data_IF_733470604280
#
_entry.id   IF_733470604280
#
_cell.length_a   1.000
_cell.length_b   1.000
_cell.length_c   1.000
_cell.angle_alpha   90.00
_cell.angle_beta   90.00
_cell.angle_gamma   90.00
#
_symmetry.space_group_name_H-M   'P 1'
#
loop_
_entity.id
_entity.type
_entity.pdbx_description
1 polymer ?
#
# COMPACT_ATOMS: atom_id res chain seq x y z
N UNK A 1 -8.56 2.29 -11.09
CA UNK A 1 -7.37 1.92 -9.96
C UNK A 1 -8.12 1.08 -8.47
N UNK A 2 -7.65 0.46 -8.01
CA UNK A 2 -8.21 0.05 -7.27
C UNK A 2 -6.66 -0.56 -6.24
N UNK A 3 -7.01 0.25 -4.59
CA UNK A 3 -5.99 0.49 -4.28
C UNK A 3 -6.70 -0.77 -3.14
N UNK A 4 -5.11 -1.57 -3.04
CA UNK A 4 -5.80 -2.71 -1.81
C UNK A 4 -5.30 -2.40 -0.49
N UNK A 5 -6.04 -2.17 0.86
CA UNK A 5 -5.43 -2.21 2.20
C UNK A 5 -5.30 -3.60 2.90
N UNK A 6 -4.71 -3.46 3.95
CA UNK A 6 -4.51 -4.61 4.84
C UNK A 6 -5.32 -5.51 5.17
N UNK A 7 -7.13 -5.01 5.62
CA UNK A 7 -7.78 -5.61 5.44
C UNK A 7 -8.88 -6.67 4.30
N UNK A 8 -8.16 -6.46 3.11
CA UNK A 8 -8.08 -6.78 2.24
C UNK A 8 -9.05 -8.63 2.00
N UNK A 9 -9.40 -9.40 1.85
CA UNK A 9 -9.72 -10.17 1.59
C UNK A 9 -9.45 -10.29 0.11
N UNK A 10 -8.94 -11.98 -0.08
CA UNK A 10 -9.22 -12.50 -1.95
C UNK A 10 -10.20 -12.05 -2.57
N UNK A 11 -11.21 -11.93 -2.15
CA UNK A 11 -12.69 -12.70 -2.45
C UNK A 11 -12.98 -11.12 -2.62
N UNK A 12 -13.18 -10.66 -2.24
CA UNK A 12 -13.28 -9.00 -2.40
C UNK A 12 -12.67 -8.14 -3.24
N UNK A 13 -11.40 -8.24 -3.25
CA UNK A 13 -10.21 -8.35 -4.65
C UNK A 13 -10.69 -8.84 -5.82
N UNK A 14 -11.22 -9.85 -5.51
CA UNK A 14 -11.40 -10.87 -6.80
C UNK A 14 -12.97 -9.94 -7.28
N UNK A 15 -13.69 -9.49 -6.76
CA UNK A 15 -14.94 -9.03 -6.70
C UNK A 15 -14.80 -7.44 -7.31
N UNK A 16 -13.80 -6.81 -7.00
CA UNK A 16 -13.48 -5.57 -7.40
C UNK A 16 -12.61 -5.49 -8.47
N UNK A 17 -12.38 -6.99 -9.60
CA UNK A 17 -11.21 -7.04 -10.97
C UNK A 17 -12.56 -6.60 -11.85
N UNK A 18 -11.91 -6.08 -13.08
CA UNK A 18 -12.63 -5.74 -14.12
C UNK A 18 -11.91 -5.67 -15.43
N UNK A 19 -12.20 -5.31 -16.74
CA UNK A 19 -11.49 -5.46 -17.99
C UNK A 19 -10.21 -4.96 -17.84
N UNK A 20 -10.42 -4.03 -17.35
CA UNK A 20 -9.19 -2.81 -16.93
C UNK A 20 -9.00 -2.12 -15.64
N UNK A 21 -9.23 -2.92 -14.54
CA UNK A 21 -8.87 -3.28 -13.56
C UNK A 21 -7.15 -2.99 -13.10
N UNK A 22 -6.62 -2.44 -12.70
CA UNK A 22 -4.99 -2.51 -12.53
C UNK A 22 -4.80 -2.70 -10.32
N UNK A 23 -4.15 -3.48 -10.04
CA UNK A 23 -4.38 -3.12 -8.25
C UNK A 23 -2.98 -2.62 -7.81
N UNK A 24 -2.60 -2.16 -7.16
CA UNK A 24 -1.94 -1.41 -6.12
C UNK A 24 -2.07 -1.47 -4.34
N UNK A 25 -1.34 -2.36 -4.19
CA UNK A 25 -1.28 -2.96 -3.16
C UNK A 25 -0.49 -2.43 -1.85
N UNK A 26 -0.67 -2.60 -1.18
CA UNK A 26 -0.02 -1.28 0.05
C UNK A 26 0.11 -3.18 1.05
N UNK A 27 2.25 -3.06 1.08
CA UNK A 27 2.64 -4.18 1.61
C UNK A 27 2.39 -5.24 1.45
N UNK A 28 2.11 -5.99 2.73
CA UNK A 28 1.62 -7.31 2.68
C UNK A 28 0.51 -7.93 1.83
N UNK A 29 -0.69 -6.56 1.99
CA UNK A 29 -2.09 -6.64 1.12
C UNK A 29 -1.49 -7.11 -0.03
N UNK A 30 -0.39 -7.05 -0.90
CA UNK A 30 -0.20 -7.98 -2.31
C UNK A 30 -0.43 -9.53 -1.90
N UNK A 31 -0.36 -9.99 -1.20
CA UNK A 31 -0.93 -11.20 -1.01
C UNK A 31 -2.46 -11.49 -1.10
N UNK A 32 -3.23 -10.52 -1.15
CA UNK A 32 -4.83 -10.51 -1.81
C UNK A 32 -5.20 -10.71 -2.70
N UNK A 33 -4.24 -10.04 -3.79
CA UNK A 33 -4.11 -9.55 -5.15
C UNK A 33 -4.05 -11.16 -6.09
N UNK A 34 -4.61 -11.78 -6.08
CA UNK A 34 -4.94 -13.05 -7.54
C UNK A 34 -3.71 -12.82 -8.27
N UNK A 35 -2.90 -14.55 -8.58
CA UNK A 35 -1.45 -14.33 -9.25
C UNK A 35 -2.13 -13.65 -11.18
N UNK A 36 -3.67 -13.96 -11.25
CA UNK A 36 -4.05 -13.58 -12.19
C UNK A 36 -4.47 -12.10 -12.88
N UNK A 37 -4.68 -11.35 -11.62
CA UNK A 37 -5.04 -9.90 -11.73
C UNK A 37 -3.74 -9.37 -11.80
N UNK A 38 -3.71 -8.39 -12.46
CA UNK A 38 -2.55 -6.95 -12.65
C UNK A 38 -2.49 -6.40 -11.65
N UNK A 39 -1.64 -6.96 -10.72
CA UNK A 39 -0.80 -6.34 -9.41
C UNK A 39 0.49 -5.37 -10.41
N UNK A 40 -0.22 -3.57 -10.34
CA UNK A 40 0.92 -2.83 -11.11
C UNK A 40 1.73 -2.52 -10.26
N UNK A 41 1.54 -2.20 -9.14
CA UNK A 41 2.51 -1.57 -7.80
C UNK A 41 2.27 -2.23 -6.50
N UNK A 42 3.22 -1.79 -5.63
CA UNK A 42 3.18 -2.50 -4.36
C UNK A 42 3.86 -1.10 -3.37
N UNK A 43 3.06 -0.44 -2.47
CA UNK A 43 3.69 0.19 -1.78
C UNK A 43 4.14 -0.05 -0.40
N UNK A 44 5.39 -0.13 0.27
CA UNK A 44 5.73 -0.24 1.16
C UNK A 44 6.96 -0.07 1.95
N UNK A 45 6.89 -0.24 2.99
CA UNK A 45 8.03 -0.04 3.99
C UNK A 45 8.95 -0.76 4.31
N UNK A 46 8.93 -2.28 3.56
CA UNK A 46 9.95 -3.38 3.53
C UNK A 46 9.67 -4.46 4.61
N UNK A 47 7.82 -4.30 5.52
CA UNK A 47 7.70 -5.06 6.61
C UNK A 47 6.76 -6.21 6.28
N UNK A 48 5.92 -6.16 4.99
CA UNK A 48 5.22 -7.34 4.95
C UNK A 48 5.31 -8.63 4.19
N UNK A 49 7.04 -8.79 4.84
CA UNK A 49 6.97 -10.61 4.88
C UNK A 49 6.74 -11.25 3.32
N UNK A 50 6.90 -12.42 3.93
CA UNK A 50 6.38 -13.51 2.75
C UNK A 50 5.37 -12.99 1.55
N UNK A 51 4.20 -12.49 1.84
CA UNK A 51 3.37 -12.10 1.30
C UNK A 51 4.32 -11.07 0.10
N UNK A 52 4.65 -9.85 0.57
CA UNK A 52 5.27 -8.86 -0.44
C UNK A 52 6.16 -9.68 -0.99
N UNK A 53 7.08 -10.41 -0.54
CA UNK A 53 8.34 -11.26 -1.17
C UNK A 53 7.81 -12.15 -2.43
N UNK A 54 6.79 -12.80 -2.17
CA UNK A 54 6.31 -13.86 -3.06
C UNK A 54 5.44 -12.35 -3.98
N UNK A 55 4.86 -11.47 -4.50
CA UNK A 55 4.16 -10.52 -4.47
C UNK A 55 5.68 -9.72 -6.24
N UNK A 56 6.33 -9.60 -5.66
CA UNK A 56 7.28 -8.89 -6.35
C UNK A 56 8.13 -9.92 -7.47
N UNK A 57 8.34 -10.79 -7.06
CA UNK A 57 8.22 -12.10 -8.42
C UNK A 57 7.21 -12.26 -9.51
N UNK A 58 6.59 -11.27 -9.31
CA UNK A 58 5.15 -10.93 -10.38
C UNK A 58 5.48 -9.62 -11.13
N UNK A 59 6.71 -9.06 -10.78
CA UNK A 59 7.19 -7.68 -11.78
C UNK A 59 6.53 -6.47 -11.15
N UNK A 60 5.98 -6.38 -9.92
CA UNK A 60 5.25 -5.07 -9.93
C UNK A 60 6.19 -4.32 -9.39
N UNK A 61 6.03 -2.57 -10.13
CA UNK A 61 6.74 -1.61 -9.82
C UNK A 61 6.81 -1.52 -7.73
N UNK A 62 8.09 -1.43 -6.79
CA UNK A 62 7.91 -1.24 -5.96
C UNK A 62 8.32 0.18 -5.41
N UNK A 63 7.12 0.52 -4.76
CA UNK A 63 7.22 2.23 -4.03
C UNK A 63 7.18 1.95 -3.01
N UNK A 64 8.88 2.04 -2.85
CA UNK A 64 9.43 2.52 -0.95
C UNK A 64 9.62 3.58 -0.32
N UNK A 65 9.40 3.60 0.74
CA UNK A 65 9.96 4.19 1.58
C UNK A 65 10.25 3.84 3.08
N UNK A 66 11.39 4.29 2.81
CA UNK A 66 12.20 3.96 4.75
C UNK A 66 11.82 4.57 6.16
N UNK A 67 11.61 3.74 6.94
CA UNK A 67 11.54 4.35 8.37
C UNK A 67 12.74 3.89 8.73
N UNK A 68 13.20 4.76 9.95
CA UNK A 68 14.60 4.62 10.47
C UNK A 68 15.23 4.16 11.30
N UNK A 69 14.33 2.92 11.55
CA UNK A 69 14.15 1.92 12.64
C UNK A 69 14.33 0.68 12.04
N UNK A 70 14.79 0.60 10.48
CA UNK A 70 14.31 -0.42 10.11
C UNK A 70 15.30 -1.03 8.95
N UNK A 71 16.88 -0.08 9.33
CA UNK A 71 17.63 -0.43 8.01
C UNK A 71 18.55 -2.10 7.54
N UNK A 72 18.59 -2.49 9.00
CA UNK A 72 19.30 -3.97 8.54
C UNK A 72 18.34 -5.09 8.13
N UNK A 73 17.04 -4.52 7.87
CA UNK A 73 15.70 -5.24 7.12
C UNK A 73 15.89 -5.19 5.75
N UNK A 74 16.27 -3.24 5.44
CA UNK A 74 16.10 -2.92 4.28
C UNK A 74 17.32 -3.84 3.32
N UNK A 75 18.32 -3.78 3.95
CA UNK A 75 19.80 -4.21 2.99
C UNK A 75 19.85 -5.76 3.21
N UNK A 76 19.04 -6.56 3.64
CA UNK A 76 18.68 -8.09 3.56
C UNK A 76 17.78 -8.29 2.37
N UNK A 77 16.49 -7.32 2.38
CA UNK A 77 15.87 -7.58 1.56
C UNK A 77 15.91 -6.66 0.04
N UNK A 78 16.86 -5.87 -0.10
CA UNK A 78 16.69 -5.24 -1.42
C UNK A 78 18.14 -6.35 -2.05
N UNK A 79 19.63 -7.35 -1.27
CA UNK A 79 19.83 -7.98 -1.24
C UNK A 79 19.40 -9.68 -1.92
N UNK A 80 18.74 -9.68 -1.41
CA UNK A 80 17.31 -10.85 -1.99
C UNK A 80 16.82 -10.96 -3.23
N UNK A 81 16.43 -8.79 -3.56
CA UNK A 81 15.66 -8.64 -4.70
C UNK A 81 16.92 -8.40 -6.40
N UNK A 82 18.09 -8.23 -5.25
CA UNK A 82 19.04 -7.88 -6.65
C UNK A 82 19.80 -9.25 -6.89
N UNK A 83 19.46 -10.38 -6.52
CA UNK A 83 19.88 -11.86 -6.61
C UNK A 83 18.95 -12.65 -7.86
N UNK A 84 17.36 -11.93 -7.87
CA UNK A 84 16.74 -12.41 -9.11
C UNK A 84 17.10 -11.73 -9.86
N UNK A 85 16.48 -12.44 -11.10
CA UNK A 85 16.84 -12.55 -12.79
C UNK A 85 16.29 -11.15 -13.21
N UNK A 86 15.12 -10.47 -12.84
CA UNK A 86 14.68 -9.70 -13.32
C UNK A 86 14.01 -8.70 -11.64
N UNK A 87 14.83 -8.33 -10.90
CA UNK A 87 14.55 -7.34 -9.99
C UNK A 87 13.36 -6.02 -10.24
N UNK A 88 12.40 -6.36 -8.80
CA UNK A 88 11.25 -4.90 -9.41
C UNK A 88 12.27 -3.67 -9.78
N UNK A 89 11.10 -3.09 -10.54
CA UNK A 89 11.31 -1.17 -10.42
C UNK A 89 11.49 -0.93 -9.62
N UNK A 90 11.99 -0.36 -8.77
CA UNK A 90 11.74 0.97 -7.92
C UNK A 90 11.63 2.16 -7.95
N UNK A 91 10.50 3.07 -7.00
CA UNK A 91 10.30 4.30 -6.93
C UNK A 91 10.73 4.27 -5.48
N UNK A 92 11.77 5.48 -5.06
CA UNK A 92 11.91 5.83 -3.49
C UNK A 92 10.83 6.81 -3.10
N UNK A 93 9.97 6.96 -2.20
CA UNK A 93 9.67 7.99 -1.37
C UNK A 93 9.60 8.44 -0.39
N UNK A 94 9.57 9.42 0.19
CA UNK A 94 9.59 9.76 1.74
C UNK A 94 8.68 10.67 1.98
N UNK A 95 8.63 11.06 3.65
CA UNK A 95 7.54 11.64 4.75
C UNK A 95 8.62 12.80 5.28
N UNK A 96 9.74 13.26 4.73
CA UNK A 96 10.25 14.52 5.48
C UNK A 96 10.03 15.89 4.83
N UNK A 97 10.24 16.83 5.18
CA UNK A 97 9.92 18.14 5.15
C UNK A 97 10.75 18.49 4.16
N UNK A 98 11.80 18.40 3.99
CA UNK A 98 13.25 18.60 2.89
C UNK A 98 13.23 17.76 2.04
N UNK A 99 13.46 17.99 0.63
CA UNK A 99 13.82 17.52 -0.41
C UNK A 99 14.58 16.45 -0.24
N UNK A 100 14.47 15.54 -1.13
CA UNK A 100 16.00 14.36 -0.99
C UNK A 100 16.02 14.18 -2.01
N UNK A 101 17.22 14.18 -2.88
CA UNK A 101 17.65 13.74 -4.47
C UNK A 101 17.02 12.08 -4.67
N UNK A 102 16.64 12.64 -5.88
CA UNK A 102 15.66 10.90 -6.58
C UNK A 102 14.67 10.22 -5.55
N UNK A 103 14.27 11.10 -5.01
CA UNK A 103 13.26 10.12 -4.12
C UNK A 103 11.64 11.38 -4.05
N UNK A 104 10.90 10.97 -3.58
CA UNK A 104 9.22 11.41 -4.35
C UNK A 104 8.50 11.96 -2.80
N UNK A 105 7.99 12.97 -2.49
CA UNK A 105 7.10 12.59 -0.98
C UNK A 105 5.69 12.87 -1.70
N UNK A 106 5.20 12.14 -2.10
CA UNK A 106 3.76 11.92 -2.50
C UNK A 106 2.87 12.39 -1.00
N UNK A 107 3.12 12.45 -0.12
CA UNK A 107 2.55 12.03 1.67
C UNK A 107 2.21 10.91 2.08
N UNK A 108 1.28 10.56 2.24
CA UNK A 108 0.84 9.72 2.93
C UNK A 108 1.19 9.13 4.59
N UNK A 109 0.61 8.72 5.31
CA UNK A 109 1.49 8.11 6.79
C UNK A 109 1.31 6.67 6.80
N UNK A 110 0.87 5.60 6.28
CA UNK A 110 0.81 4.32 6.15
C UNK A 110 0.82 4.10 4.60
N UNK A 111 1.15 2.70 4.81
CA UNK A 111 0.98 2.10 2.97
C UNK A 111 0.24 2.01 2.57
N UNK A 112 -1.21 2.07 2.84
CA UNK A 112 -2.31 2.32 2.07
C UNK A 112 -2.91 3.45 1.64
N UNK A 113 -2.35 4.92 2.83
CA UNK A 113 -3.02 6.22 2.21
C UNK A 113 -1.92 6.91 1.51
N UNK A 114 -0.58 6.34 1.80
CA UNK A 114 0.63 6.57 0.73
C UNK A 114 0.33 6.21 -0.88
N UNK A 115 -0.20 5.15 -0.79
CA UNK A 115 -1.04 4.44 -2.49
C UNK A 115 -1.84 5.62 -2.80
N UNK A 116 -2.82 6.14 -1.96
CA UNK A 116 -3.82 7.71 -2.52
C UNK A 116 -2.83 8.48 -2.99
N UNK A 117 -2.41 8.93 -2.01
CA UNK A 117 -1.16 9.84 -2.35
C UNK A 117 -0.59 10.05 -3.29
N UNK A 118 -0.16 8.98 -3.66
CA UNK A 118 0.72 8.71 -4.84
C UNK A 118 -0.15 8.67 -6.13
N UNK A 119 -1.27 8.15 -6.34
CA UNK A 119 -2.05 8.35 -7.21
C UNK A 119 -2.58 9.69 -7.36
N UNK A 120 -3.10 10.43 -6.24
CA UNK A 120 -3.80 11.23 -6.70
C UNK A 120 -2.51 12.80 -6.87
N UNK A 121 -1.29 12.09 -6.80
CA UNK A 121 -0.14 13.16 -7.26
C UNK A 121 0.40 12.96 -8.37
N UNK A 122 0.38 11.39 -9.06
CA UNK A 122 -0.17 11.24 -10.52
C UNK A 122 -1.00 11.82 -11.25
N UNK A 123 -1.95 12.27 -10.59
CA UNK A 123 -3.38 13.33 -10.83
C UNK A 123 -4.52 12.33 -11.39
N UNK A 124 -4.28 10.70 -10.89
CA UNK A 124 -5.34 9.66 -11.08
C UNK A 124 -6.56 10.62 -10.31
N UNK A 125 -8.00 11.13 -10.91
CA UNK A 125 -9.38 11.26 -10.54
C UNK A 125 -9.74 10.42 -9.42
N UNK A 126 -10.18 11.03 -8.59
CA UNK A 126 -11.04 10.15 -7.39
C UNK A 126 -11.43 9.14 -8.00
N UNK A 127 -12.68 9.91 -8.63
CA UNK A 127 -13.65 8.53 -9.07
C UNK A 127 -12.85 7.35 -10.37
N UNK A 128 -11.73 7.65 -10.25
CA UNK A 128 -11.19 6.46 -11.09
C UNK A 128 -10.68 5.56 -9.99
N UNK A 129 -10.47 5.78 -8.15
CA UNK A 129 -10.11 5.27 -7.55
C UNK A 129 -11.00 4.12 -6.82
N UNK A 130 -10.99 2.98 -6.55
CA UNK A 130 -11.44 2.56 -5.83
C UNK A 130 -10.98 2.00 -4.51
N UNK A 131 -11.10 1.60 -3.54
CA UNK A 131 -10.76 0.68 -2.00
C UNK A 131 -10.96 -0.53 -1.92
N UNK A 132 -10.05 -1.49 -1.49
CA UNK A 132 -10.68 -2.59 -1.01
C UNK A 132 -9.95 -2.60 0.32
N UNK A 133 -10.41 -3.68 1.51
CA UNK A 133 -9.56 -3.58 3.35
C UNK A 133 -8.67 -2.30 3.00
N UNK A 134 -9.28 -0.81 3.32
CA UNK A 134 -9.22 -0.25 4.26
C UNK A 134 -10.52 0.05 5.15
N UNK A 135 -10.29 -0.15 6.78
CA UNK A 135 -10.48 -0.43 7.63
C UNK A 135 -9.90 0.48 9.33
N UNK A 136 -10.61 1.01 9.84
CA UNK A 136 -10.57 1.55 11.42
C UNK A 136 -10.07 0.75 12.55
N UNK A 137 -11.16 -0.75 12.52
CA UNK A 137 -11.48 -1.08 13.48
C UNK A 137 -10.54 -3.12 13.44
N UNK A 138 -10.52 -3.44 11.88
CA UNK A 138 -10.34 -4.46 11.67
C UNK A 138 -9.13 -4.49 11.37
N UNK A 139 -8.13 -5.83 12.45
CA UNK A 139 -6.80 -6.01 11.73
C UNK A 139 -7.00 -7.10 10.70
N UNK A 140 -6.47 -6.91 9.63
CA UNK A 140 -6.70 -7.75 8.58
C UNK A 140 -5.82 -8.71 8.37
N UNK A 141 -5.90 -9.97 7.66
CA UNK A 141 -4.66 -10.77 7.90
C UNK A 141 -3.74 -10.64 7.10
N UNK A 142 -3.16 -9.82 6.68
CA UNK A 142 -1.80 -9.22 6.00
C UNK A 142 -1.67 -7.98 6.59
N UNK A 143 -1.78 -7.65 7.68
CA UNK A 143 -0.93 -6.73 8.75
C UNK A 143 0.21 -7.40 9.13
N UNK A 144 1.54 -6.28 9.16
CA UNK A 144 2.53 -6.71 9.98
C UNK A 144 2.58 -6.76 11.72
N UNK A 145 3.19 -7.02 12.20
CA UNK A 145 3.45 -7.52 13.50
C UNK A 145 3.21 -5.66 13.98
N UNK A 146 2.33 -5.10 15.18
CA UNK A 146 2.49 -4.11 15.73
C UNK A 146 1.69 -3.42 16.81
N UNK A 147 2.12 -3.21 17.78
CA UNK A 147 1.56 -2.62 18.89
C UNK A 147 0.15 -2.32 18.72
N UNK A 148 -0.84 -2.69 19.44
CA UNK A 148 -2.59 -2.49 19.24
C UNK A 148 -2.35 -0.44 19.26
N UNK A 149 -1.81 -0.11 20.32
CA UNK A 149 -2.07 1.08 20.79
C UNK A 149 -1.22 2.00 19.59
N UNK A 150 -0.40 1.81 18.93
CA UNK A 150 0.05 2.74 18.15
C UNK A 150 -0.66 2.46 16.53
N UNK A 151 -0.79 1.28 15.79
CA UNK A 151 -1.37 1.19 15.17
C UNK A 151 -2.95 1.60 14.97
N UNK A 152 -3.66 1.71 16.48
CA UNK A 152 -4.90 2.66 16.42
C UNK A 152 -4.34 4.26 15.87
N UNK A 153 -3.12 4.73 16.28
CA UNK A 153 -3.20 5.99 16.00
C UNK A 153 -2.61 6.21 14.44
N UNK A 154 -1.64 5.14 13.88
CA UNK A 154 -1.72 5.65 12.16
C UNK A 154 -2.64 5.28 12.02
N UNK A 155 -3.81 4.57 11.87
CA UNK A 155 -5.13 4.21 11.58
C UNK A 155 -5.92 5.75 11.57
N UNK A 156 -6.05 6.27 12.62
CA UNK A 156 -6.27 8.02 13.01
C UNK A 156 -5.34 9.03 11.38
N UNK A 157 -4.51 8.72 11.76
CA UNK A 157 -3.37 9.77 10.54
C UNK A 157 -4.12 9.15 9.42
N UNK A 158 -4.50 7.85 9.05
CA UNK A 158 -4.61 7.34 7.92
C UNK A 158 -5.96 7.85 7.36
N UNK A 159 -6.95 8.23 8.12
CA UNK A 159 -8.31 8.42 8.09
C UNK A 159 -7.95 9.93 7.52
N UNK A 160 -7.54 10.94 8.54
CA UNK A 160 -7.07 12.46 8.14
C UNK A 160 -6.66 12.61 6.76
N UNK A 161 -5.68 11.57 6.63
CA UNK A 161 -5.41 11.54 5.30
C UNK A 161 -6.20 11.75 3.58
N UNK A 162 -6.74 10.71 3.93
CA UNK A 162 -7.84 10.25 2.99
C UNK A 162 -9.04 11.30 3.04
N UNK A 163 -9.42 11.91 4.34
CA UNK A 163 -10.65 13.04 4.22
C UNK A 163 -9.98 14.08 3.59
N UNK A 164 -8.05 15.28 3.78
CA UNK A 164 -7.98 15.84 3.03
C UNK A 164 -7.54 15.65 1.71
N UNK A 165 -7.59 14.59 1.12
CA UNK A 165 -8.03 13.99 -0.48
C UNK A 165 -8.84 13.98 -0.88
N UNK A 166 -10.39 13.68 -0.21
CA UNK A 166 -11.47 13.82 -0.46
C UNK A 166 -11.87 12.71 -1.02
N UNK A 167 -11.19 10.84 0.05
CA UNK A 167 -11.64 9.97 -0.75
C UNK A 167 -12.39 8.96 0.70
N UNK A 168 -12.45 9.90 1.63
CA UNK A 168 -12.19 9.05 3.11
C UNK A 168 -14.03 7.87 3.02
N UNK A 169 -15.07 8.59 1.92
CA UNK A 169 -16.03 7.73 2.39
C UNK A 169 -15.83 6.78 1.01
N UNK A 170 -15.32 6.72 0.00
CA UNK A 170 -15.32 5.70 -0.51
C UNK A 170 -14.15 4.79 -0.20
N UNK A 171 -13.22 4.99 1.01
CA UNK A 171 -12.30 3.88 1.59
C UNK A 171 -12.89 3.63 2.53
N UNK A 172 -13.65 4.22 3.23
CA UNK A 172 -14.11 3.88 4.45
C UNK A 172 -15.59 4.34 4.54
N UNK A 173 -16.10 3.24 3.73
CA UNK A 173 -17.73 3.33 4.07
C UNK A 173 -18.02 3.11 5.69
N UNK A 174 -19.11 4.04 6.00
CA UNK A 174 -19.37 3.93 7.49
C UNK A 174 -20.49 2.69 7.28
N UNK A 175 -21.19 1.76 7.80
CA UNK A 175 -21.78 1.15 8.19
C UNK A 175 -22.67 1.80 7.94
N UNK A 176 -24.41 1.81 6.64
CA UNK A 176 -25.32 2.44 7.09
C UNK A 176 -26.01 2.07 8.48
N UNK A 177 -25.92 1.38 9.57
CA UNK A 177 -26.98 0.63 10.23
C UNK A 177 -26.38 1.11 11.42
N UNK A 178 -26.35 2.36 11.95
CA UNK A 178 -26.19 2.73 13.24
C UNK A 178 -27.41 3.92 13.41
#
# INVERSE_FOLDING_TARGET
MVVVGAAATVEEVTAASGPATVFIAADGAAGAVPEGLPLLAVVSDLDGGAHLHAAVKRGPVVVLHAHGDNRSTWEQHLATWADVDTPPPLVLTHQGPDQVDGMHNPGGFTDGDRAVCLLRWMGVPKQALAFVGFALDKVGPWSGVTDPARKVQKLTWMAEVLRRLGVMHEALPQDEHS
#
